data_IF_273620509983
#
_entry.id   IF_273620509983
#
_cell.length_a   1.000
_cell.length_b   1.000
_cell.length_c   1.000
_cell.angle_alpha   90.00
_cell.angle_beta   90.00
_cell.angle_gamma   90.00
#
_symmetry.space_group_name_H-M   'P 1'
#
loop_
_entity.id
_entity.type
_entity.pdbx_description
1 polymer ?
#
# COMPACT_ATOMS: atom_id res chain seq x y z
N UNK A 1 -7.89 5.57 -0.82
CA UNK A 1 -6.70 5.69 0.07
C UNK A 1 -6.72 7.21 0.73
N UNK A 2 -6.49 7.75 1.68
CA UNK A 2 -5.99 9.48 2.34
C UNK A 2 -4.81 9.80 1.74
N UNK A 3 -4.93 10.78 0.85
CA UNK A 3 -3.90 11.75 0.33
C UNK A 3 -3.94 13.09 0.57
N UNK A 4 -2.59 13.99 0.97
CA UNK A 4 -2.82 15.43 0.76
C UNK A 4 -3.48 15.70 -0.32
N UNK A 5 -2.58 15.83 -1.72
CA UNK A 5 -3.24 16.05 -2.88
C UNK A 5 -4.95 15.80 -2.87
N UNK A 6 -5.67 14.44 -3.11
CA UNK A 6 -6.84 14.07 -3.21
C UNK A 6 -7.59 14.99 -1.80
N UNK A 7 -7.18 15.18 -1.03
CA UNK A 7 -7.77 16.21 0.39
C UNK A 7 -8.10 17.64 0.13
N UNK A 8 -7.29 17.76 -1.10
CA UNK A 8 -7.76 19.33 -1.69
C UNK A 8 -9.24 19.51 -1.96
N UNK A 9 -9.55 18.10 -2.77
CA UNK A 9 -10.77 17.88 -3.70
C UNK A 9 -12.28 17.14 -2.85
N UNK A 10 -11.10 16.69 -2.25
CA UNK A 10 -12.55 15.44 -1.50
C UNK A 10 -12.43 15.80 0.01
N UNK A 11 -13.56 15.61 0.65
CA UNK A 11 -13.43 15.49 2.40
C UNK A 11 -13.47 13.76 2.69
N UNK A 12 -12.44 13.30 3.87
CA UNK A 12 -12.27 12.11 3.84
C UNK A 12 -12.26 12.25 5.40
N UNK A 13 -13.13 10.30 5.45
CA UNK A 13 -13.53 10.36 6.85
C UNK A 13 -11.86 9.91 7.95
N UNK A 14 -12.24 9.81 8.80
CA UNK A 14 -10.89 8.99 9.88
C UNK A 14 -10.53 7.64 9.22
N UNK A 15 -9.26 7.11 8.97
CA UNK A 15 -8.61 5.76 8.38
C UNK A 15 -9.45 4.62 9.41
N UNK A 16 -9.91 3.57 8.32
CA UNK A 16 -10.39 2.06 9.43
C UNK A 16 -9.50 1.48 9.21
N UNK A 17 -8.84 1.57 7.99
CA UNK A 17 -7.91 0.07 7.93
C UNK A 17 -6.62 0.62 6.88
N UNK A 18 -5.67 -0.16 7.73
CA UNK A 18 -3.93 0.16 7.23
C UNK A 18 -3.89 -0.57 6.41
N UNK A 19 -2.73 -0.73 4.94
CA UNK A 19 -2.83 -1.41 4.08
C UNK A 19 -0.97 -1.27 3.91
N UNK A 20 -0.47 -2.02 4.47
CA UNK A 20 1.35 -1.73 4.79
C UNK A 20 1.84 -2.06 3.22
N UNK A 21 2.69 -1.26 2.50
CA UNK A 21 3.46 -1.53 1.31
C UNK A 21 4.45 -1.54 1.46
N UNK A 22 5.18 -2.64 1.04
CA UNK A 22 6.55 -3.74 0.80
C UNK A 22 6.87 -3.60 -0.50
N UNK A 23 8.59 -3.80 -0.49
CA UNK A 23 9.28 -4.18 -1.89
C UNK A 23 9.33 -5.38 -1.83
N UNK A 24 9.29 -6.39 -2.88
CA UNK A 24 9.45 -7.24 -3.33
C UNK A 24 10.55 -7.21 -4.57
N UNK A 25 11.28 -8.35 -3.83
CA UNK A 25 12.81 -9.12 -4.57
C UNK A 25 13.13 -10.29 -4.60
N UNK A 26 13.94 -11.14 -5.34
CA UNK A 26 14.38 -12.25 -5.29
C UNK A 26 15.30 -12.60 -4.66
N UNK A 27 15.19 -13.86 -3.67
CA UNK A 27 16.17 -14.02 -3.02
C UNK A 27 17.31 -14.21 -2.77
N UNK A 28 18.27 -13.48 -4.10
CA UNK A 28 19.71 -13.69 -4.60
C UNK A 28 19.86 -12.31 -4.76
N UNK A 29 18.41 -11.64 -4.79
CA UNK A 29 19.04 -10.09 -4.96
C UNK A 29 19.81 -9.64 -3.48
N UNK A 30 20.79 -8.18 -3.83
CA UNK A 30 21.30 -7.72 -2.56
C UNK A 30 20.59 -6.53 -1.88
N UNK A 31 19.41 -6.74 -1.87
CA UNK A 31 18.10 -5.80 -1.52
C UNK A 31 17.95 -5.92 -0.29
N UNK A 32 18.71 -5.91 1.23
CA UNK A 32 18.70 -6.23 2.36
C UNK A 32 17.79 -5.46 3.17
N UNK A 33 17.66 -3.94 3.03
CA UNK A 33 16.86 -3.26 3.93
C UNK A 33 16.22 -2.34 2.56
N UNK A 34 14.60 -1.36 3.18
CA UNK A 34 14.41 -0.09 1.73
C UNK A 34 15.61 0.58 1.67
N UNK A 35 16.55 1.14 2.54
CA UNK A 35 17.66 1.72 2.18
C UNK A 35 18.35 1.66 0.48
N UNK A 36 18.45 0.15 0.35
CA UNK A 36 19.45 -0.60 -0.09
C UNK A 36 18.72 -0.40 -1.89
N UNK A 37 17.03 -0.44 -1.92
CA UNK A 37 16.31 0.02 -3.15
C UNK A 37 16.52 1.05 -3.68
N UNK A 38 16.87 2.26 -2.75
CA UNK A 38 17.16 4.05 -3.95
C UNK A 38 18.59 3.96 -3.58
N UNK A 39 18.84 3.00 -4.90
CA UNK A 39 20.36 2.86 -5.43
C UNK A 39 19.81 3.56 -7.26
N UNK A 40 21.12 4.13 -7.53
CA UNK A 40 21.24 4.29 -9.23
C UNK A 40 21.64 3.07 -9.60
N UNK A 41 20.76 2.87 -10.85
CA UNK A 41 20.47 1.65 -11.70
C UNK A 41 19.38 0.80 -11.35
N UNK A 42 18.82 0.91 -10.25
CA UNK A 42 17.41 0.29 -9.71
C UNK A 42 16.67 0.55 -10.68
N UNK A 43 15.71 -0.54 -10.53
CA UNK A 43 14.32 -0.10 -11.66
C UNK A 43 13.57 -0.32 -10.63
N UNK A 44 12.48 0.53 -10.22
CA UNK A 44 11.57 -0.14 -9.35
C UNK A 44 10.15 -0.15 -10.10
N UNK A 45 9.03 -1.00 -10.18
CA UNK A 45 7.69 -1.56 -10.49
C UNK A 45 6.73 -0.99 -9.78
N UNK A 46 6.10 -0.09 -10.16
CA UNK A 46 4.75 0.38 -9.22
C UNK A 46 3.82 0.83 -10.05
N UNK A 47 2.56 0.80 -9.47
CA UNK A 47 1.31 1.08 -10.37
C UNK A 47 1.08 2.00 -9.48
N UNK A 48 0.52 2.88 -11.23
CA UNK A 48 0.75 4.78 -11.22
C UNK A 48 0.24 4.90 -10.48
N UNK A 49 0.41 6.15 -10.07
CA UNK A 49 -0.61 6.85 -8.85
C UNK A 49 -1.41 6.47 -7.86
N UNK A 50 -0.63 5.10 -7.60
CA UNK A 50 -0.91 4.60 -6.07
C UNK A 50 -0.94 5.70 -5.03
N UNK A 51 -1.06 5.55 -3.95
CA UNK A 51 -0.59 6.01 -2.47
C UNK A 51 0.89 5.93 -2.30
N UNK A 52 1.37 4.57 -2.72
CA UNK A 52 2.79 4.25 -2.72
C UNK A 52 3.51 4.81 -3.79
N UNK A 53 3.06 5.27 -4.94
CA UNK A 53 4.06 5.37 -6.09
C UNK A 53 4.27 7.23 -5.80
N UNK A 54 2.98 7.85 -4.92
CA UNK A 54 3.25 9.17 -4.57
C UNK A 54 4.23 9.52 -3.65
N UNK A 55 4.10 8.55 -2.16
CA UNK A 55 5.32 8.73 -1.36
C UNK A 55 6.38 7.91 -1.75
N UNK A 56 6.76 7.34 -3.00
CA UNK A 56 8.39 6.57 -3.64
C UNK A 56 8.85 8.16 -3.88
N UNK A 57 7.72 8.67 -4.93
CA UNK A 57 7.77 10.29 -5.82
C UNK A 57 8.72 11.21 -4.70
N UNK A 58 8.15 11.26 -3.73
CA UNK A 58 8.30 12.53 -2.88
C UNK A 58 10.35 12.02 -1.65
N UNK A 59 10.52 10.52 -1.77
CA UNK A 59 11.15 10.11 -0.56
C UNK A 59 12.13 9.49 -1.36
N UNK A 60 12.36 9.22 -2.70
CA UNK A 60 13.18 8.00 -3.64
C UNK A 60 13.84 9.31 -4.70
N UNK A 61 15.22 9.80 -4.74
CA UNK A 61 16.00 10.28 -5.63
C UNK A 61 16.85 9.75 -6.66
N UNK A 62 17.43 8.41 -6.20
CA UNK A 62 18.16 7.98 -7.02
C UNK A 62 17.91 7.02 -8.05
N UNK A 63 16.83 5.67 -7.50
CA UNK A 63 16.30 5.12 -8.27
C UNK A 63 15.13 5.18 -9.41
N UNK A 64 15.45 4.38 -10.46
CA UNK A 64 14.55 4.80 -11.77
C UNK A 64 12.96 3.74 -11.08
N UNK A 65 11.69 4.70 -10.51
CA UNK A 65 10.31 4.37 -11.04
C UNK A 65 9.66 4.13 -11.99
N UNK A 66 9.58 2.94 -12.35
CA UNK A 66 8.60 2.62 -13.81
C UNK A 66 7.07 2.33 -13.19
N UNK A 67 6.17 3.17 -14.07
CA UNK A 67 5.10 3.49 -13.68
C UNK A 67 4.15 2.24 -14.78
N UNK A 68 3.63 1.37 -14.04
CA UNK A 68 2.71 0.63 -14.94
C UNK A 68 1.39 1.25 -14.48
N UNK A 69 0.59 0.70 -15.62
CA UNK A 69 -0.99 0.91 -15.36
C UNK A 69 -1.77 0.47 -14.61
N UNK A 70 -1.46 -0.57 -14.37
CA UNK A 70 -2.27 -1.08 -12.89
C UNK A 70 -1.59 -1.97 -11.90
N UNK A 71 -1.66 -2.49 -11.18
CA UNK A 71 -0.98 -3.35 -9.94
C UNK A 71 -0.47 -4.71 -10.56
N UNK A 72 -1.70 -5.36 -11.08
CA UNK A 72 -1.40 -6.43 -12.05
C UNK A 72 -0.20 -5.96 -13.08
N UNK A 73 -0.20 -5.31 -13.96
CA UNK A 73 0.83 -4.75 -15.10
C UNK A 73 2.30 -4.74 -14.00
N UNK A 74 2.35 -4.08 -13.13
CA UNK A 74 3.64 -3.59 -12.50
C UNK A 74 4.22 -4.71 -11.53
N UNK A 75 3.96 -6.30 -11.23
CA UNK A 75 3.84 -7.24 -11.19
C UNK A 75 4.11 -8.28 -12.21
N UNK A 76 3.25 -8.26 -13.65
CA UNK A 76 4.08 -8.56 -14.51
C UNK A 76 5.80 -8.46 -14.82
N UNK A 77 5.76 -7.29 -14.77
CA UNK A 77 6.95 -6.10 -15.36
C UNK A 77 8.30 -6.83 -14.29
N UNK A 78 8.11 -7.25 -13.35
CA UNK A 78 8.62 -7.94 -11.92
C UNK A 78 9.24 -9.41 -12.30
N UNK A 79 7.68 -10.27 -12.58
CA UNK A 79 8.02 -11.78 -13.00
C UNK A 79 8.89 -11.73 -14.39
N UNK A 80 8.51 -11.29 -15.02
CA UNK A 80 9.18 -11.09 -16.47
C UNK A 80 10.71 -10.26 -16.29
N UNK A 81 11.30 -10.09 -15.22
CA UNK A 81 12.59 -9.87 -14.69
C UNK A 81 13.07 -8.18 -15.88
N UNK A 82 11.91 -7.48 -15.94
CA UNK A 82 12.46 -6.01 -16.74
C UNK A 82 12.38 -5.25 -15.89
N UNK A 83 12.27 -5.26 -14.48
CA UNK A 83 12.75 -4.66 -13.24
C UNK A 83 13.51 -5.16 -12.14
N UNK A 84 13.77 -4.63 -11.19
CA UNK A 84 14.65 -5.16 -10.11
C UNK A 84 13.98 -5.26 -9.03
N UNK A 85 13.11 -4.55 -8.54
CA UNK A 85 12.14 -4.37 -7.96
C UNK A 85 10.67 -4.35 -7.92
N UNK A 86 9.87 -4.87 -6.98
CA UNK A 86 8.42 -4.19 -7.09
C UNK A 86 7.75 -3.52 -6.22
N UNK A 87 7.20 -2.68 -5.80
CA UNK A 87 6.41 -2.07 -4.94
C UNK A 87 5.35 -1.89 -4.84
N UNK A 88 4.70 -2.74 -3.95
CA UNK A 88 2.94 -2.82 -4.03
C UNK A 88 2.31 -3.47 -2.76
N UNK A 89 1.16 -3.31 -2.46
CA UNK A 89 0.69 -3.59 -0.97
C UNK A 89 0.36 -5.17 -0.99
N UNK A 90 1.25 -4.92 0.89
CA UNK A 90 1.04 -6.32 1.37
C UNK A 90 0.24 -7.37 0.63
N UNK A 91 -1.04 -7.80 1.19
CA UNK A 91 -1.71 -9.00 0.84
C UNK A 91 -1.60 -9.39 -0.42
N UNK A 92 -1.12 -8.76 -1.55
CA UNK A 92 -0.58 -8.45 -3.07
C UNK A 92 0.98 -9.54 -2.99
N UNK A 93 1.68 -9.18 -2.17
CA UNK A 93 3.11 -9.30 -2.22
C UNK A 93 3.06 -10.92 -1.23
N UNK A 94 2.36 -11.02 -0.67
CA UNK A 94 2.15 -12.29 0.13
C UNK A 94 1.68 -13.25 -1.10
N UNK A 95 0.93 -13.27 -1.78
CA UNK A 95 0.31 -14.19 -2.43
C UNK A 95 1.08 -14.52 -3.79
N UNK A 96 2.38 -13.61 -4.16
CA UNK A 96 3.36 -13.46 -4.98
C UNK A 96 4.88 -14.48 -4.31
N UNK A 97 4.99 -14.32 -2.81
CA UNK A 97 5.88 -14.94 -2.34
C UNK A 97 5.37 -16.77 -1.92
N UNK A 98 3.82 -16.97 -1.74
CA UNK A 98 3.34 -18.21 -1.87
C UNK A 98 3.31 -18.73 -2.91
N UNK A 99 3.44 -18.17 -4.07
CA UNK A 99 3.73 -18.52 -5.20
C UNK A 99 4.77 -19.10 -6.20
N UNK A 100 5.83 -17.82 -5.31
CA UNK A 100 6.99 -17.90 -5.95
C UNK A 100 7.95 -18.34 -4.92
N UNK A 101 8.80 -19.45 -4.49
CA UNK A 101 9.77 -19.40 -3.25
C UNK A 101 11.00 -18.98 -3.84
N UNK A 102 11.49 -18.47 -4.97
CA UNK A 102 12.60 -17.34 -5.05
C UNK A 102 12.41 -16.02 -4.75
N UNK A 103 11.27 -15.68 -4.32
CA UNK A 103 11.05 -14.23 -4.11
C UNK A 103 10.73 -14.11 -2.49
N UNK A 104 10.93 -12.89 -1.93
CA UNK A 104 11.10 -12.39 -0.91
C UNK A 104 10.31 -10.93 -0.71
N UNK A 105 10.11 -10.16 0.44
CA UNK A 105 9.44 -9.33 1.06
C UNK A 105 10.50 -8.40 1.73
N UNK A 106 11.05 -7.69 1.27
CA UNK A 106 11.73 -6.85 2.28
C UNK A 106 11.30 -6.08 3.10
N UNK A 107 11.19 -6.04 5.18
CA UNK A 107 10.80 -5.72 6.03
C UNK A 107 11.18 -4.74 6.57
N UNK A 108 11.72 -3.78 7.56
CA UNK A 108 9.78 -3.29 7.77
C UNK A 108 9.45 -2.88 6.31
N UNK A 109 7.82 -2.65 5.73
CA UNK A 109 7.24 -1.87 5.36
C UNK A 109 7.81 -0.55 4.90
N UNK A 110 7.44 0.12 3.73
CA UNK A 110 8.38 1.17 3.54
C UNK A 110 7.30 2.30 3.55
N UNK A 111 6.11 2.18 3.87
CA UNK A 111 5.36 2.87 3.99
C UNK A 111 3.99 2.12 4.34
N UNK A 112 2.66 3.07 4.93
CA UNK A 112 1.89 2.70 4.97
C UNK A 112 0.38 3.57 4.62
N UNK A 113 -0.70 2.83 3.99
CA UNK A 113 -2.01 3.55 2.54
C UNK A 113 -2.75 3.28 3.42
N UNK A 114 -3.13 4.39 4.49
CA UNK A 114 -4.67 4.64 5.01
C UNK A 114 -5.80 4.52 4.01
N UNK A 115 -7.06 3.71 4.61
CA UNK A 115 -8.15 3.78 3.89
C UNK A 115 -9.21 4.36 4.78
N UNK A 116 -9.71 5.42 3.70
CA UNK A 116 -10.61 6.44 4.13
C UNK A 116 -11.64 6.23 3.39
N UNK A 117 -12.83 6.93 3.56
CA UNK A 117 -14.23 7.30 2.87
C UNK A 117 -14.06 8.69 2.52
N UNK A 118 -13.79 8.57 1.29
CA UNK A 118 -14.09 10.25 0.35
C UNK A 118 -15.34 10.60 -0.45
N UNK A 119 -15.64 11.73 -0.03
CA UNK A 119 -16.61 12.82 -0.37
C UNK A 119 -16.42 13.76 -0.83
N UNK A 120 -17.19 14.35 -2.02
CA UNK A 120 -17.35 15.21 -2.11
C UNK A 120 -17.23 16.47 -1.56
N UNK A 121 -16.32 17.79 -1.90
CA UNK A 121 -16.08 19.20 -0.36
C UNK A 121 -17.41 19.34 0.03
N UNK A 122 -17.17 19.51 1.07
CA UNK A 122 -18.80 20.43 1.79
C UNK A 122 -19.97 19.41 2.77
N UNK A 123 -19.04 18.34 2.57
CA UNK A 123 -20.06 17.00 3.24
C UNK A 123 -19.59 17.06 4.83
N UNK A 124 -19.38 18.05 5.77
CA UNK A 124 -19.03 17.51 7.28
C UNK A 124 -19.97 16.81 8.17
N UNK A 125 -20.97 17.02 7.80
CA UNK A 125 -22.33 16.12 8.70
C UNK A 125 -22.22 14.58 8.06
N UNK A 126 -22.09 14.66 7.29
CA UNK A 126 -21.79 12.91 6.47
C UNK A 126 -20.44 12.52 6.95
N UNK A 127 -19.51 13.43 6.49
CA UNK A 127 -18.01 13.06 7.43
C UNK A 127 -18.25 12.61 8.84
N UNK A 128 -19.18 13.73 9.90
CA UNK A 128 -19.36 13.08 11.08
C UNK A 128 -19.66 11.73 11.12
N UNK A 129 -20.67 11.45 10.78
CA UNK A 129 -21.86 10.90 10.88
C UNK A 129 -20.72 9.41 10.50
N UNK A 130 -20.12 9.58 9.21
CA UNK A 130 -19.31 8.59 9.01
C UNK A 130 -18.08 7.82 10.47
N UNK A 131 -17.75 8.74 10.54
CA UNK A 131 -16.65 8.90 11.16
C UNK A 131 -16.76 8.08 12.85
N UNK A 132 -18.20 8.53 13.11
CA UNK A 132 -19.04 7.53 14.29
C UNK A 132 -19.20 6.57 13.87
N UNK A 133 -19.69 5.99 12.74
CA UNK A 133 -19.73 4.72 12.32
C UNK A 133 -18.61 3.66 12.56
N UNK A 134 -17.53 4.56 11.57
CA UNK A 134 -16.08 4.10 11.68
C UNK A 134 -15.67 3.44 13.21
N UNK A 135 -15.93 4.86 14.17
CA UNK A 135 -15.73 4.42 15.31
C UNK A 135 -16.12 3.38 16.30
N UNK A 136 -17.87 2.89 16.12
CA UNK A 136 -18.45 2.28 16.47
C UNK A 136 -18.06 0.32 16.19
N UNK A 137 -17.63 0.89 14.46
CA UNK A 137 -17.47 -0.53 14.22
C UNK A 137 -16.20 -0.97 14.70
N UNK A 138 -15.18 -0.07 14.96
CA UNK A 138 -13.71 -0.53 15.20
C UNK A 138 -13.60 -1.55 16.86
N UNK A 139 -14.52 -0.13 17.42
CA UNK A 139 -14.92 -0.38 18.66
C UNK A 139 -15.73 -1.70 19.30
N UNK A 140 -16.49 -2.27 18.42
CA UNK A 140 -17.36 -3.06 18.51
C UNK A 140 -17.04 -4.46 18.01
N UNK A 141 -15.70 -4.37 17.22
CA UNK A 141 -14.97 -5.63 17.00
C UNK A 141 -15.42 -5.66 14.97
N UNK A 142 -16.49 -5.45 14.77
CA UNK A 142 -17.15 -5.78 13.90
C UNK A 142 -16.25 -5.73 12.68
N UNK A 143 -14.98 -4.23 12.48
CA UNK A 143 -14.14 -4.53 11.30
C UNK A 143 -13.06 -5.76 11.69
N UNK A 144 -12.43 -5.89 12.77
CA UNK A 144 -11.72 -6.92 13.20
C UNK A 144 -12.43 -8.24 12.63
N UNK A 145 -13.74 -8.75 12.76
CA UNK A 145 -14.69 -10.07 12.59
C UNK A 145 -14.58 -10.00 10.96
N UNK A 146 -14.57 -8.74 10.35
CA UNK A 146 -14.94 -8.75 8.63
C UNK A 146 -13.26 -9.22 7.98
N UNK A 147 -12.34 -8.63 9.01
CA UNK A 147 -11.21 -9.29 7.91
C UNK A 147 -10.64 -10.57 8.44
N UNK A 148 -11.10 -11.20 9.45
CA UNK A 148 -11.04 -12.10 10.12
C UNK A 148 -12.29 -13.49 9.06
N UNK A 149 -13.07 -12.93 8.60
CA UNK A 149 -13.75 -13.48 8.16
C UNK A 149 -13.55 -13.85 6.19
N UNK A 150 -12.70 -12.64 5.95
CA UNK A 150 -12.11 -12.75 4.42
C UNK A 150 -10.67 -12.95 4.52
N UNK A 151 -10.38 -14.03 5.60
CA UNK A 151 -8.68 -13.91 5.61
C UNK A 151 -7.56 -12.82 5.28
N UNK A 152 -8.11 -11.66 5.90
CA UNK A 152 -7.16 -10.45 5.79
C UNK A 152 -6.58 -10.13 7.41
N UNK A 153 -6.75 -11.62 8.48
CA UNK A 153 -6.22 -10.83 9.58
C UNK A 153 -4.53 -10.87 9.50
N UNK A 154 -3.52 -9.96 10.18
CA UNK A 154 -2.59 -10.01 9.61
C UNK A 154 -1.81 -9.53 8.42
N UNK A 155 -2.27 -9.41 6.78
CA UNK A 155 -2.68 -8.97 5.87
C UNK A 155 -2.89 -7.26 5.89
N UNK A 156 -4.20 -6.99 6.33
CA UNK A 156 -4.01 -5.36 6.65
C UNK A 156 -4.36 -5.22 8.39
N UNK A 157 -4.18 -4.49 8.39
CA UNK A 157 -4.29 -3.42 10.02
C UNK A 157 -5.32 -2.69 10.82
N UNK A 158 -5.52 -2.73 11.86
CA UNK A 158 -6.84 -1.54 11.94
C UNK A 158 -6.17 -0.31 12.45
N UNK A 159 -6.77 1.05 12.10
CA UNK A 159 -6.18 1.86 12.57
C UNK A 159 -6.81 2.38 13.76
N UNK A 160 -6.23 2.35 14.45
CA UNK A 160 -7.01 2.74 16.03
C UNK A 160 -7.31 4.17 16.52
N UNK A 161 -7.22 5.12 15.17
CA UNK A 161 -7.60 6.36 15.43
C UNK A 161 -6.50 7.37 16.23
#
# INVERSE_FOLDING_TARGET
AFEAERAQTLDFSHPYVVIEANFLVRHDDDFLTNDDVDKAGTRIAVSERSAYDLWLTDHFSKAQIIRASSIQAAHDLFLEKKVDVLASLKPKLLEEVANHSSLRMIDPPFTAVKQSIGLAKGKAESIAFINALIAQSIENGWIAAQLETHGMTGKLGIDPN
#
